data_IF_897410210928
#
_entry.id   IF_897410210928
#
_cell.length_a   1.000
_cell.length_b   1.000
_cell.length_c   1.000
_cell.angle_alpha   90.00
_cell.angle_beta   90.00
_cell.angle_gamma   90.00
#
_symmetry.space_group_name_H-M   'P 1'
#
loop_
_entity.id
_entity.type
_entity.pdbx_description
1 polymer ?
#
# COMPACT_ATOMS: atom_id res chain seq x y z
N UNK A 1 0.34 1.77 12.97
CA UNK A 1 -0.62 1.87 14.06
C UNK A 1 0.19 0.54 14.37
N UNK A 2 0.62 -0.41 14.31
CA UNK A 2 1.72 -1.63 14.78
C UNK A 2 2.62 -1.56 13.82
N UNK A 3 3.85 -1.96 14.82
CA UNK A 3 5.06 -1.77 14.22
C UNK A 3 5.23 -2.51 13.01
N UNK A 4 4.44 -4.03 13.11
CA UNK A 4 4.45 -5.62 12.05
C UNK A 4 3.51 -5.26 11.20
N UNK A 5 2.17 -4.56 11.51
CA UNK A 5 0.95 -4.78 10.61
C UNK A 5 0.43 -5.98 10.67
N UNK A 6 -0.11 -6.56 9.67
CA UNK A 6 -0.72 -8.09 9.47
C UNK A 6 0.47 -8.91 9.54
N UNK A 7 1.39 -8.98 10.04
CA UNK A 7 2.60 -9.81 10.14
C UNK A 7 2.42 -11.13 10.55
N UNK A 8 1.44 -10.77 11.86
CA UNK A 8 1.46 -12.03 12.67
C UNK A 8 0.45 -12.62 12.31
N UNK A 9 0.78 -13.74 11.52
CA UNK A 9 -0.21 -14.34 10.62
C UNK A 9 0.78 -15.51 9.69
N UNK A 10 -0.08 -17.17 9.78
CA UNK A 10 0.46 -18.18 8.94
C UNK A 10 0.46 -18.10 7.51
N UNK A 11 -0.40 -17.67 7.13
CA UNK A 11 -0.52 -17.15 5.38
C UNK A 11 -1.16 -15.63 5.40
N UNK A 12 -0.51 -14.90 4.65
CA UNK A 12 -1.30 -13.70 3.63
C UNK A 12 -1.25 -13.68 2.60
N UNK A 13 -2.95 -14.44 1.62
CA UNK A 13 -3.30 -14.66 0.31
C UNK A 13 -3.06 -13.56 -0.65
N UNK A 14 -3.44 -12.31 0.40
CA UNK A 14 -3.56 -11.24 -0.79
C UNK A 14 -2.67 -10.35 -0.14
N UNK A 15 -0.99 -10.72 0.41
CA UNK A 15 -0.29 -9.94 0.90
C UNK A 15 0.67 -9.40 -0.26
N UNK A 16 0.39 -9.74 -2.00
CA UNK A 16 1.06 -9.45 -2.65
C UNK A 16 0.25 -8.94 -4.06
N UNK A 17 -0.81 -8.63 -3.52
CA UNK A 17 -2.02 -7.62 -4.41
C UNK A 17 -1.62 -5.78 -4.14
N UNK A 18 -1.93 -5.51 -4.92
CA UNK A 18 -2.26 -3.59 -4.79
C UNK A 18 -3.42 -3.64 -4.40
N UNK A 19 -4.22 -2.59 -3.58
CA UNK A 19 -5.51 -2.37 -3.29
C UNK A 19 -6.20 -2.47 -4.31
N UNK A 20 -6.18 -1.82 -5.54
CA UNK A 20 -6.95 -2.02 -6.98
C UNK A 20 -7.14 -3.26 -7.31
N UNK A 21 -6.36 -4.08 -6.78
CA UNK A 21 -6.03 -5.71 -7.57
C UNK A 21 -7.13 -6.61 -6.60
N UNK A 22 -6.58 -6.30 -5.40
CA UNK A 22 -8.12 -6.63 -4.18
C UNK A 22 -9.11 -6.17 -3.88
N UNK A 23 -9.72 -5.33 -4.47
CA UNK A 23 -10.80 -4.75 -5.41
C UNK A 23 -11.58 -5.37 -6.40
N UNK A 24 -10.80 -5.44 -7.41
CA UNK A 24 -11.10 -6.46 -8.65
C UNK A 24 -11.38 -7.80 -8.50
N UNK A 25 -10.49 -8.53 -7.94
CA UNK A 25 -10.59 -9.47 -6.74
C UNK A 25 -12.11 -9.87 -6.05
N UNK A 26 -12.41 -9.26 -5.43
CA UNK A 26 -13.58 -9.32 -4.47
C UNK A 26 -14.62 -9.15 -5.20
N UNK A 27 -14.47 -8.10 -5.76
CA UNK A 27 -15.62 -7.90 -7.42
C UNK A 27 -15.75 -9.32 -7.96
N UNK A 28 -14.92 -10.05 -8.44
CA UNK A 28 -14.82 -11.09 -9.34
C UNK A 28 -15.63 -12.72 -8.18
N UNK A 29 -15.11 -12.51 -6.74
CA UNK A 29 -15.27 -13.37 -5.87
C UNK A 29 -16.57 -13.15 -5.53
N UNK A 30 -17.44 -12.18 -5.99
CA UNK A 30 -19.28 -11.65 -5.60
C UNK A 30 -19.45 -11.08 -4.03
N UNK A 31 -17.74 -11.13 -4.14
CA UNK A 31 -17.95 -9.92 -2.76
C UNK A 31 -19.38 -8.57 -2.69
N UNK A 32 -19.89 -8.49 -1.70
CA UNK A 32 -21.10 -7.30 -1.95
C UNK A 32 -20.15 -6.24 -2.12
N UNK A 33 -20.42 -5.20 -2.85
CA UNK A 33 -20.22 -3.71 -3.91
C UNK A 33 -19.60 -2.56 -2.54
N UNK A 34 -20.83 -2.29 -1.57
CA UNK A 34 -20.75 -1.76 -0.72
C UNK A 34 -19.05 -2.39 0.45
N UNK A 35 -18.81 -3.89 0.65
CA UNK A 35 -17.61 -3.87 1.27
C UNK A 35 -16.65 -3.64 -0.01
N UNK A 36 -16.79 -3.60 -0.92
CA UNK A 36 -15.68 -3.76 -2.09
C UNK A 36 -14.86 -2.06 -2.02
N UNK A 37 -16.21 -1.22 -2.12
CA UNK A 37 -16.07 0.29 -2.48
C UNK A 37 -15.99 0.68 -0.80
N UNK A 38 -16.01 0.46 0.00
CA UNK A 38 -16.13 0.55 1.35
C UNK A 38 -14.39 1.47 1.34
N UNK A 39 -14.38 2.74 2.46
CA UNK A 39 -13.51 3.41 2.40
C UNK A 39 -12.66 2.52 3.67
N UNK A 40 -10.84 2.61 2.86
CA UNK A 40 -10.56 1.61 4.00
C UNK A 40 -10.06 3.07 5.44
N UNK A 41 -10.08 1.86 6.77
CA UNK A 41 -9.93 2.81 7.76
C UNK A 41 -9.18 1.68 8.96
N UNK A 42 -9.14 1.91 9.69
CA UNK A 42 -8.29 1.52 11.11
C UNK A 42 -9.56 1.50 12.04
N UNK A 43 -10.22 2.41 12.10
CA UNK A 43 -11.41 2.83 13.04
C UNK A 43 -11.03 2.89 14.29
N UNK A 44 -10.19 3.61 14.67
CA UNK A 44 -9.44 4.02 15.94
C UNK A 44 -10.06 4.61 16.15
N UNK A 45 -10.43 5.91 15.51
CA UNK A 45 -11.26 6.79 15.90
C UNK A 45 -11.81 7.45 14.74
N UNK A 46 -13.13 8.52 14.88
CA UNK A 46 -14.09 8.92 14.00
C UNK A 46 -13.21 9.26 13.04
N UNK A 47 -14.05 9.51 11.55
CA UNK A 47 -13.56 10.01 10.63
C UNK A 47 -11.71 9.90 9.84
N UNK A 48 -11.50 8.97 10.69
CA UNK A 48 -9.93 8.10 10.42
C UNK A 48 -10.46 7.56 8.88
N UNK A 49 -9.36 8.21 7.84
CA UNK A 49 -9.41 7.07 6.64
C UNK A 49 -7.74 6.89 6.42
N UNK A 50 -7.04 5.49 5.98
CA UNK A 50 -6.20 5.05 5.53
C UNK A 50 -5.26 6.32 4.50
N UNK A 51 -6.23 6.60 3.74
CA UNK A 51 -5.60 7.83 2.33
C UNK A 51 -5.27 9.42 3.09
N UNK A 52 -6.01 9.70 3.85
CA UNK A 52 -5.88 10.96 4.71
C UNK A 52 -4.65 10.86 5.38
N UNK A 53 -4.28 9.68 6.47
CA UNK A 53 -3.05 9.48 6.73
C UNK A 53 -1.36 9.29 5.81
N UNK A 54 -2.24 8.66 4.69
CA UNK A 54 -0.82 8.66 3.50
C UNK A 54 -1.10 9.88 2.99
N UNK A 55 -1.76 10.38 3.13
CA UNK A 55 -2.18 12.23 1.83
C UNK A 55 -1.79 11.49 0.57
N UNK A 56 -2.42 10.67 0.50
CA UNK A 56 -2.59 9.85 -1.34
C UNK A 56 -3.67 9.36 -1.46
N UNK A 57 -4.45 9.23 -2.45
CA UNK A 57 -5.46 8.18 -2.65
C UNK A 57 -5.00 7.09 -3.15
N UNK A 58 -5.39 5.69 -2.87
CA UNK A 58 -4.47 4.26 -2.96
C UNK A 58 -4.42 3.84 -4.57
N UNK A 59 -5.30 4.63 -5.35
CA UNK A 59 -5.11 4.35 -6.95
C UNK A 59 -4.12 5.23 -7.30
N UNK A 60 -3.23 5.96 -6.62
CA UNK A 60 -2.38 7.25 -6.93
C UNK A 60 -0.74 6.17 -6.55
N UNK A 61 -1.35 5.84 -5.17
CA UNK A 61 -0.58 5.06 -4.39
C UNK A 61 0.24 3.71 -5.05
N UNK A 62 -1.21 3.22 -5.57
CA UNK A 62 -0.92 1.43 -6.79
C UNK A 62 -0.14 1.57 -7.73
N UNK A 63 -0.66 2.97 -8.15
CA UNK A 63 0.03 2.96 -9.92
C UNK A 63 1.44 3.45 -9.81
N UNK A 64 2.07 4.46 -8.80
CA UNK A 64 3.31 5.08 -8.55
C UNK A 64 4.34 3.84 -8.34
N UNK A 65 3.50 2.87 -6.93
CA UNK A 65 3.99 1.47 -6.59
C UNK A 65 4.43 0.53 -8.30
N UNK A 66 3.55 -0.01 -8.79
CA UNK A 66 3.76 -0.10 -9.64
C UNK A 66 4.85 0.45 -10.96
N UNK A 67 4.48 1.29 -11.13
CA UNK A 67 5.50 1.98 -12.01
C UNK A 67 7.18 2.48 -11.81
N UNK A 68 7.23 3.14 -10.26
CA UNK A 68 8.29 3.88 -10.10
C UNK A 68 9.14 2.34 -9.05
N UNK A 69 8.71 2.40 -7.82
CA UNK A 69 8.97 1.19 -6.91
C UNK A 69 9.12 -0.49 -7.79
N UNK A 70 8.36 -0.61 -8.04
CA UNK A 70 8.38 -2.17 -8.70
C UNK A 70 8.25 -2.56 -10.09
N UNK A 71 8.57 -1.03 -10.74
CA UNK A 71 8.45 -0.83 -12.78
C UNK A 71 10.05 -0.40 -12.38
N UNK A 72 10.29 -0.75 -13.59
CA UNK A 72 11.68 0.93 -14.46
C UNK A 72 11.23 2.19 -14.13
N UNK A 73 10.10 2.99 -14.35
CA UNK A 73 10.22 4.21 -14.60
C UNK A 73 10.98 5.08 -13.43
N UNK A 74 11.39 5.86 -14.29
CA UNK A 74 12.38 7.12 -13.20
C UNK A 74 11.16 7.97 -12.64
N UNK A 75 11.05 9.02 -11.75
CA UNK A 75 10.67 9.85 -10.77
C UNK A 75 9.98 10.71 -12.18
N UNK A 76 10.72 11.32 -13.01
CA UNK A 76 10.45 12.29 -14.04
C UNK A 76 9.38 11.65 -14.58
N UNK A 77 9.51 10.18 -15.29
CA UNK A 77 8.90 9.53 -16.08
C UNK A 77 7.34 9.65 -15.37
N UNK A 78 7.77 9.09 -13.99
CA UNK A 78 6.19 8.73 -13.49
C UNK A 78 5.22 9.46 -13.14
N UNK A 79 5.92 10.54 -13.07
CA UNK A 79 5.14 12.14 -12.79
C UNK A 79 4.73 12.62 -14.02
N UNK A 80 5.04 12.26 -15.31
CA UNK A 80 4.62 12.80 -16.82
C UNK A 80 3.40 11.40 -16.99
N UNK A 81 3.70 10.37 -16.94
CA UNK A 81 2.69 9.41 -17.10
C UNK A 81 1.33 9.17 -16.53
N UNK A 82 1.46 9.40 -14.72
CA UNK A 82 0.50 9.48 -14.30
C UNK A 82 -0.14 10.98 -14.20
N UNK A 83 0.30 11.71 -14.46
CA UNK A 83 0.05 13.12 -14.30
C UNK A 83 -0.08 13.44 -12.76
N UNK A 84 0.77 13.30 -11.81
CA UNK A 84 1.01 13.30 -10.44
C UNK A 84 2.00 14.44 -10.15
N UNK A 85 2.07 14.89 -9.07
CA UNK A 85 3.14 15.72 -8.46
C UNK A 85 4.53 15.29 -8.09
N UNK A 86 5.77 15.78 -8.28
CA UNK A 86 6.97 14.71 -7.75
C UNK A 86 6.82 14.65 -6.35
N UNK A 87 6.23 15.40 -5.47
CA UNK A 87 6.20 15.84 -3.94
C UNK A 87 4.89 13.96 -3.91
N UNK A 88 4.21 13.95 -4.32
CA UNK A 88 3.47 12.17 -4.30
C UNK A 88 4.17 11.70 -4.60
N UNK A 89 5.18 10.89 -5.27
CA UNK A 89 6.14 10.08 -5.57
C UNK A 89 7.13 10.25 -4.96
N UNK A 90 7.77 11.03 -4.06
CA UNK A 90 8.42 10.69 -2.97
C UNK A 90 7.97 10.93 -2.10
N UNK A 91 7.11 11.24 -1.93
CA UNK A 91 5.59 9.97 -0.85
C UNK A 91 5.68 8.97 -0.58
N UNK A 92 5.21 8.41 -1.41
CA UNK A 92 5.40 6.72 -1.43
C UNK A 92 6.90 6.37 -1.61
N UNK A 93 7.82 6.65 -2.30
CA UNK A 93 9.25 6.40 -1.43
C UNK A 93 9.38 6.34 0.17
N UNK A 94 9.30 7.32 0.40
CA UNK A 94 9.72 7.32 1.87
C UNK A 94 8.29 6.53 2.26
N UNK A 95 7.48 6.50 2.42
CA UNK A 95 6.38 5.33 3.08
C UNK A 95 6.82 3.87 3.00
N UNK A 96 7.33 3.79 1.27
CA UNK A 96 7.66 2.40 1.36
C UNK A 96 8.69 2.29 2.10
N UNK A 97 10.03 3.09 2.23
CA UNK A 97 11.15 3.05 2.89
C UNK A 97 10.97 2.77 4.44
N UNK A 98 10.01 3.52 4.71
CA UNK A 98 9.77 3.48 6.55
C UNK A 98 9.14 2.79 6.84
N UNK A 99 8.40 2.07 5.82
CA UNK A 99 7.40 0.42 5.99
C UNK A 99 8.57 -0.84 5.31
N UNK A 100 10.21 -0.70 5.80
CA UNK A 100 10.57 -1.87 4.97
C UNK A 100 10.69 -3.15 5.98
N UNK A 101 10.99 -2.56 7.94
CA UNK A 101 10.61 -3.58 8.36
C UNK A 101 9.38 -4.31 8.23
N UNK A 102 8.81 -3.94 7.66
CA UNK A 102 7.51 -4.90 7.44
C UNK A 102 7.42 -5.83 6.39
N UNK A 103 8.53 -5.72 5.66
CA UNK A 103 8.97 -7.02 4.60
C UNK A 103 9.97 -7.79 4.55
N UNK A 104 10.08 -7.39 5.75
CA UNK A 104 10.90 -8.17 6.58
C UNK A 104 10.92 -9.25 7.59
N UNK A 105 11.42 -10.44 7.96
CA UNK A 105 11.75 -11.24 9.11
C UNK A 105 12.33 -9.89 10.29
N UNK A 106 11.54 -10.48 11.18
CA UNK A 106 12.17 -9.65 12.43
C UNK A 106 13.77 -9.68 12.71
N UNK A 107 14.71 -8.94 12.94
CA UNK A 107 15.71 -8.78 13.31
C UNK A 107 16.32 -10.15 14.27
N UNK A 108 17.43 -11.38 13.79
CA UNK A 108 17.69 -12.04 15.11
C UNK A 108 19.34 -12.03 15.33
N UNK A 109 19.68 -12.46 16.48
CA UNK A 109 21.44 -12.51 16.90
C UNK A 109 21.49 -13.30 16.13
N UNK A 110 23.31 -12.63 15.52
CA UNK A 110 24.00 -13.84 14.91
C UNK A 110 23.83 -14.95 15.93
N UNK A 111 23.91 -16.46 14.64
CA UNK A 111 24.24 -17.46 16.00
C UNK A 111 25.72 -17.69 16.20
N UNK A 112 25.51 -18.41 17.62
CA UNK A 112 27.00 -18.37 18.51
C UNK A 112 27.98 -19.30 17.65
#
# INVERSE_FOLDING_TARGET
>A
FTKYGDQAVDCNPIGNLYKCQVRQFARALGVPGDLVTRTPTAAMWEGQTDEEEMGLSYDDLDAILALHVDGPLSKHATVRTLQVSGEAVDRVVELYEASAHKRSMPPAPDPL
#
